data_IF_616793378537
#
_entry.id   IF_616793378537
#
_cell.length_a   1.000
_cell.length_b   1.000
_cell.length_c   1.000
_cell.angle_alpha   90.00
_cell.angle_beta   90.00
_cell.angle_gamma   90.00
#
_symmetry.space_group_name_H-M   'P 1'
#
loop_
_entity.id
_entity.type
_entity.pdbx_description
1 polymer ?
#
# COMPACT_ATOMS: atom_id res chain seq x y z
N UNK A 1 79.40 57.09 22.42
CA UNK A 1 78.91 56.41 23.82
C UNK A 1 77.57 57.14 23.91
N UNK A 2 76.05 56.58 23.75
CA UNK A 2 75.04 57.33 23.81
C UNK A 2 74.55 58.59 23.43
N UNK A 3 73.25 58.15 22.81
CA UNK A 3 72.41 59.09 21.52
C UNK A 3 71.20 58.70 22.88
N UNK A 4 70.61 59.93 23.48
CA UNK A 4 69.14 60.42 23.66
C UNK A 4 68.99 61.78 23.85
N UNK A 5 68.18 62.39 22.62
CA UNK A 5 66.83 63.25 23.70
C UNK A 5 66.58 63.98 22.22
N UNK A 6 65.56 63.56 21.32
CA UNK A 6 64.55 64.57 21.90
C UNK A 6 62.83 64.21 21.70
N UNK A 7 61.73 64.54 23.07
CA UNK A 7 60.51 64.73 22.87
C UNK A 7 59.74 64.59 21.64
N UNK A 8 58.97 64.25 21.35
CA UNK A 8 57.20 65.02 20.18
C UNK A 8 56.19 64.50 21.05
N UNK A 9 55.12 64.97 21.31
CA UNK A 9 53.97 64.74 21.65
C UNK A 9 52.80 63.99 20.90
N UNK A 10 52.13 63.23 21.59
CA UNK A 10 50.70 63.93 21.46
C UNK A 10 49.62 62.46 22.01
N UNK A 11 49.16 62.70 22.63
CA UNK A 11 47.31 62.73 22.39
C UNK A 11 46.76 61.18 22.65
N UNK A 12 45.75 60.61 23.71
CA UNK A 12 44.52 60.62 23.34
C UNK A 12 43.98 58.85 23.03
N UNK A 13 43.48 58.19 23.52
CA UNK A 13 42.20 58.47 24.46
C UNK A 13 42.07 57.14 25.13
N UNK A 14 40.53 57.01 25.77
CA UNK A 14 40.00 56.46 26.83
C UNK A 14 39.82 54.97 25.93
N UNK A 15 39.86 53.96 26.21
CA UNK A 15 39.49 52.62 26.00
C UNK A 15 39.16 52.13 27.17
N UNK A 16 37.07 51.79 27.60
CA UNK A 16 36.78 51.02 28.59
C UNK A 16 36.76 49.57 28.46
N UNK A 17 37.01 48.99 29.41
CA UNK A 17 36.66 47.66 29.10
C UNK A 17 35.62 46.72 29.29
N UNK A 18 35.35 46.25 28.78
CA UNK A 18 34.25 44.85 28.88
C UNK A 18 33.28 44.71 29.79
N UNK A 19 32.00 43.80 29.47
CA UNK A 19 31.32 42.52 29.69
C UNK A 19 30.42 42.68 28.49
N UNK A 20 31.00 41.13 27.87
CA UNK A 20 29.53 40.84 26.80
C UNK A 20 29.42 39.47 28.08
N UNK A 21 28.07 39.49 27.92
CA UNK A 21 27.23 38.09 28.82
C UNK A 21 26.65 36.97 27.18
N UNK A 22 27.77 35.90 27.00
CA UNK A 22 27.27 35.20 26.03
C UNK A 22 26.20 34.28 26.43
N UNK A 23 25.25 34.25 25.70
CA UNK A 23 24.73 32.99 26.49
C UNK A 23 24.94 32.11 24.98
N UNK A 24 24.97 31.06 25.11
CA UNK A 24 24.82 30.26 24.05
C UNK A 24 23.80 29.09 24.21
N UNK A 25 23.04 29.32 23.44
CA UNK A 25 21.67 28.47 22.98
C UNK A 25 22.50 27.40 22.69
N UNK A 26 22.22 26.11 23.12
CA UNK A 26 22.04 24.84 22.82
C UNK A 26 21.42 24.60 21.83
N UNK A 27 21.61 24.24 20.66
CA UNK A 27 20.46 23.65 19.48
C UNK A 27 20.92 22.15 19.97
N UNK A 28 19.61 21.96 20.08
CA UNK A 28 19.53 20.28 20.11
C UNK A 28 19.30 19.92 18.79
N UNK A 29 20.25 19.27 17.90
CA UNK A 29 20.03 18.42 16.37
C UNK A 29 19.70 17.32 16.70
N UNK A 30 17.83 17.19 17.30
CA UNK A 30 17.64 15.34 16.93
C UNK A 30 17.61 14.91 15.74
N UNK A 31 18.52 14.30 15.23
CA UNK A 31 18.45 13.53 14.15
C UNK A 31 17.18 12.79 14.15
N UNK A 32 16.36 13.01 13.77
CA UNK A 32 14.89 11.97 13.69
C UNK A 32 15.28 10.97 12.67
N UNK A 33 16.46 10.21 12.38
CA UNK A 33 16.49 9.45 11.35
C UNK A 33 15.09 8.45 11.64
N UNK A 34 14.55 8.52 10.51
CA UNK A 34 13.43 8.06 10.53
C UNK A 34 13.93 6.43 9.35
N UNK A 35 14.46 6.11 10.18
CA UNK A 35 14.41 4.72 10.03
C UNK A 35 13.43 3.74 9.29
N UNK A 36 12.94 3.79 7.90
CA UNK A 36 11.90 2.98 7.51
C UNK A 36 11.91 1.78 8.12
N UNK A 37 10.77 1.23 8.33
CA UNK A 37 10.52 -0.42 8.42
C UNK A 37 11.34 -1.44 7.83
N UNK A 38 12.17 -2.42 7.83
CA UNK A 38 12.68 -2.92 7.10
C UNK A 38 11.33 -3.75 6.08
N UNK A 39 11.81 -3.30 4.59
CA UNK A 39 10.72 -3.77 3.25
C UNK A 39 10.70 -5.42 3.67
N UNK A 40 9.62 -5.73 4.06
CA UNK A 40 8.99 -6.91 4.20
C UNK A 40 9.98 -7.80 3.19
N UNK A 41 10.79 -8.89 3.31
CA UNK A 41 11.23 -9.34 2.12
C UNK A 41 10.22 -10.17 1.20
N UNK A 42 10.54 -9.52 -0.44
CA UNK A 42 9.33 -10.01 -0.86
C UNK A 42 9.07 -11.65 -0.94
N UNK A 43 7.49 -11.46 -1.01
CA UNK A 43 6.93 -13.02 -1.18
C UNK A 43 7.64 -14.09 -2.71
N UNK A 44 7.63 -15.19 -2.77
CA UNK A 44 7.34 -15.76 -3.59
C UNK A 44 6.07 -16.55 -4.20
N UNK A 45 6.50 -16.48 -5.59
CA UNK A 45 4.89 -16.95 -6.18
C UNK A 45 4.39 -18.31 -5.81
N UNK A 46 3.24 -18.20 -5.00
CA UNK A 46 2.24 -18.78 -4.53
C UNK A 46 3.09 -19.00 -2.83
N UNK A 47 3.90 -18.25 -2.73
CA UNK A 47 4.13 -18.78 -1.15
C UNK A 47 3.49 -17.97 0.01
N UNK A 48 3.76 -17.58 0.91
CA UNK A 48 3.77 -16.92 2.00
C UNK A 48 3.69 -15.43 1.81
N UNK A 49 2.71 -14.84 1.88
CA UNK A 49 2.56 -13.27 2.11
C UNK A 49 2.45 -12.37 2.60
N UNK A 50 2.75 -11.52 3.46
CA UNK A 50 1.74 -10.31 3.77
C UNK A 50 0.46 -9.63 3.75
N UNK A 51 0.02 -9.30 4.44
CA UNK A 51 -0.88 -8.22 3.70
C UNK A 51 -0.97 -6.76 3.27
N UNK A 52 0.44 -6.46 4.33
CA UNK A 52 0.66 -5.20 3.64
C UNK A 52 1.65 -4.64 2.22
N UNK A 53 2.19 -6.29 1.99
CA UNK A 53 2.53 -6.73 0.54
C UNK A 53 1.35 -6.88 -0.42
N UNK A 54 0.56 -7.62 -0.13
CA UNK A 54 -0.84 -8.04 -0.90
C UNK A 54 -1.01 -6.27 -1.68
N UNK A 55 -1.58 -5.49 -0.56
CA UNK A 55 -1.88 -4.19 -0.49
C UNK A 55 -1.20 -3.42 -1.60
N UNK A 56 0.07 -3.76 -1.37
CA UNK A 56 1.45 -2.74 -1.73
C UNK A 56 1.43 -3.35 -3.46
N UNK A 57 1.06 -4.52 -3.53
CA UNK A 57 1.15 -5.26 -4.94
C UNK A 57 -0.08 -4.97 -5.75
N UNK A 58 -1.32 -4.58 -5.21
CA UNK A 58 -2.54 -3.90 -5.77
C UNK A 58 -2.43 -2.39 -6.25
N UNK A 59 -1.79 -1.60 -5.13
CA UNK A 59 -1.20 -0.47 -5.62
C UNK A 59 -0.38 0.18 -6.24
N UNK A 60 0.75 -0.96 -7.04
CA UNK A 60 1.48 -0.44 -7.94
C UNK A 60 0.85 -1.02 -9.57
N UNK A 61 -0.32 -1.54 -9.25
CA UNK A 61 -1.27 -2.03 -10.73
C UNK A 61 -2.20 -0.89 -10.57
N UNK A 62 -2.21 -0.15 -9.64
CA UNK A 62 -3.49 1.11 -9.58
C UNK A 62 -2.65 2.41 -10.06
N UNK A 63 -1.58 2.63 -9.41
CA UNK A 63 -0.58 3.59 -9.92
C UNK A 63 -0.52 3.86 -11.10
N UNK A 64 -0.22 2.76 -11.57
CA UNK A 64 -0.16 2.28 -13.19
C UNK A 64 -0.91 2.51 -14.16
N UNK A 65 -2.36 2.33 -13.71
CA UNK A 65 -3.97 1.97 -14.19
C UNK A 65 -4.31 2.73 -15.81
N UNK A 66 -3.34 3.84 -15.65
CA UNK A 66 -3.82 4.40 -16.65
C UNK A 66 -2.47 4.12 -18.28
N UNK A 67 -1.47 3.10 -18.18
CA UNK A 67 -0.36 2.73 -18.88
C UNK A 67 -1.54 1.75 -20.05
N UNK A 68 -0.85 1.97 -20.93
CA UNK A 68 -1.57 1.36 -22.29
C UNK A 68 -1.75 -0.47 -21.78
N UNK A 69 -0.60 -0.76 -21.25
CA UNK A 69 -0.89 -2.33 -20.89
C UNK A 69 -1.33 -2.81 -19.95
N UNK A 70 -2.52 -1.69 -19.10
CA UNK A 70 -3.73 -2.18 -18.39
C UNK A 70 -4.78 -1.65 -18.42
N UNK A 71 -5.07 -2.29 -19.95
CA UNK A 71 -6.48 -1.92 -20.49
C UNK A 71 -6.99 -3.45 -19.68
N UNK A 72 -7.88 -3.42 -19.61
CA UNK A 72 -8.77 -4.92 -19.01
C UNK A 72 -9.04 -5.65 -20.40
N UNK A 73 -8.71 -7.08 -20.03
CA UNK A 73 -8.83 -8.19 -21.04
C UNK A 73 -8.44 -9.40 -20.22
N UNK A 74 -9.47 -10.46 -20.51
CA UNK A 74 -9.31 -11.70 -20.08
C UNK A 74 -8.35 -12.77 -20.45
N UNK A 75 -7.72 -12.13 -21.70
CA UNK A 75 -6.58 -12.74 -22.22
C UNK A 75 -4.86 -12.31 -22.18
N UNK A 76 -5.25 -11.18 -22.38
CA UNK A 76 -3.76 -10.58 -21.99
C UNK A 76 -3.30 -10.27 -20.76
N UNK A 77 -2.02 -10.52 -20.72
CA UNK A 77 -0.96 -10.16 -19.79
C UNK A 77 -0.47 -9.12 -19.27
N UNK A 78 0.15 -8.86 -18.39
CA UNK A 78 1.28 -7.97 -17.67
C UNK A 78 2.14 -7.76 -16.77
N UNK A 79 3.06 -7.01 -16.62
CA UNK A 79 3.84 -7.73 -15.33
C UNK A 79 3.33 -7.25 -13.99
N UNK A 80 3.65 -7.74 -12.99
CA UNK A 80 2.79 -7.72 -11.74
C UNK A 80 3.63 -6.23 -11.20
N UNK A 81 3.80 -6.22 -9.75
CA UNK A 81 4.50 -5.33 -8.96
C UNK A 81 5.90 -5.43 -9.55
N UNK A 82 6.14 -6.97 -9.28
CA UNK A 82 7.46 -7.44 -9.36
C UNK A 82 7.15 -8.01 -10.77
N UNK A 83 8.71 -7.95 -11.98
CA UNK A 83 9.08 -8.00 -13.24
C UNK A 83 9.06 -9.85 -12.89
N UNK A 84 8.89 -10.50 -11.69
CA UNK A 84 9.16 -11.78 -12.13
C UNK A 84 8.02 -12.85 -12.61
N UNK A 85 6.95 -12.27 -12.80
CA UNK A 85 5.87 -13.31 -13.39
C UNK A 85 4.68 -11.70 -14.35
N UNK A 86 4.17 -12.55 -14.97
CA UNK A 86 3.28 -11.85 -15.92
C UNK A 86 1.67 -12.43 -15.64
N UNK A 87 0.60 -11.48 -15.48
CA UNK A 87 -0.63 -11.68 -14.87
C UNK A 87 -1.98 -10.83 -15.32
N UNK A 88 -2.91 -12.22 -15.91
CA UNK A 88 -4.23 -11.22 -16.67
C UNK A 88 -4.42 -10.26 -16.01
N UNK A 89 -4.97 -9.46 -17.32
CA UNK A 89 -5.67 -7.87 -16.78
C UNK A 89 -7.24 -7.85 -16.82
N UNK A 90 -7.45 -8.72 -15.94
CA UNK A 90 -8.94 -9.33 -15.51
C UNK A 90 -8.95 -8.81 -13.91
N UNK A 91 -10.51 -8.92 -13.57
CA UNK A 91 -10.70 -9.02 -11.94
C UNK A 91 -9.88 -9.96 -10.88
N UNK A 92 -9.86 -10.91 -11.61
CA UNK A 92 -9.14 -12.28 -10.81
C UNK A 92 -7.97 -12.42 -11.10
N UNK A 93 -7.11 -12.07 -12.32
CA UNK A 93 -5.89 -11.97 -12.49
C UNK A 93 -5.30 -10.56 -11.28
N UNK A 94 -6.21 -9.20 -11.12
CA UNK A 94 -6.20 -8.43 -10.00
C UNK A 94 -5.81 -9.18 -8.72
N UNK A 95 -6.46 -9.86 -8.28
CA UNK A 95 -6.04 -11.19 -7.14
C UNK A 95 -5.48 -12.00 -7.22
N UNK A 96 -5.11 -12.65 -8.68
CA UNK A 96 -3.66 -13.65 -8.52
C UNK A 96 -2.30 -12.72 -8.57
N UNK A 97 -2.10 -11.35 -9.16
CA UNK A 97 -1.05 -10.48 -8.88
C UNK A 97 -1.21 -9.88 -7.47
N UNK A 98 -2.17 -9.59 -6.63
CA UNK A 98 -1.93 -9.08 -5.97
C UNK A 98 -1.15 -9.82 -4.67
N UNK A 99 -2.11 -11.47 -4.94
CA UNK A 99 -1.32 -12.55 -3.80
C UNK A 99 -0.22 -13.20 -3.95
N UNK A 100 0.03 -12.67 -5.21
CA UNK A 100 1.84 -13.54 -6.26
C UNK A 100 1.32 -14.87 -5.87
N UNK A 101 0.34 -15.19 -6.36
CA UNK A 101 0.46 -17.22 -6.83
C UNK A 101 0.80 -17.09 -7.74
N UNK A 102 0.99 -18.67 -8.21
CA UNK A 102 1.40 -19.15 -9.33
C UNK A 102 0.77 -20.49 -10.15
N UNK A 103 -0.99 -19.84 -10.55
CA UNK A 103 -1.73 -20.80 -10.74
C UNK A 103 -2.79 -19.92 -11.65
N UNK A 104 -2.55 -18.92 -12.32
CA UNK A 104 -3.46 -18.55 -13.47
C UNK A 104 -4.78 -18.47 -12.64
N UNK A 105 -5.51 -18.36 -11.92
CA UNK A 105 -7.22 -18.46 -11.45
C UNK A 105 -7.94 -17.87 -12.40
N UNK A 106 -9.17 -18.14 -12.67
CA UNK A 106 -10.49 -17.55 -13.26
C UNK A 106 -10.89 -17.04 -12.07
N UNK A 107 -12.63 -16.83 -11.86
CA UNK A 107 -13.23 -15.83 -10.46
C UNK A 107 -13.53 -17.30 -9.94
N UNK A 108 -13.75 -18.57 -10.42
CA UNK A 108 -14.27 -19.48 -10.38
C UNK A 108 -12.85 -20.28 -9.46
N UNK A 109 -12.02 -20.72 -9.96
CA UNK A 109 -10.76 -20.88 -9.94
C UNK A 109 -10.22 -20.37 -8.40
N UNK A 110 -10.56 -19.19 -8.37
CA UNK A 110 -10.38 -18.40 -6.72
C UNK A 110 -10.82 -19.49 -5.52
N UNK A 111 -11.66 -20.08 -5.88
CA UNK A 111 -12.75 -20.49 -5.05
C UNK A 111 -12.21 -21.62 -4.33
N UNK A 112 -11.29 -22.49 -5.17
CA UNK A 112 -10.57 -23.82 -5.06
C UNK A 112 -10.23 -23.62 -3.70
N UNK A 113 -10.40 -24.15 -2.43
CA UNK A 113 -9.92 -25.00 -1.05
C UNK A 113 -8.43 -24.87 -0.89
N UNK A 114 -7.41 -25.12 -2.04
CA UNK A 114 -6.07 -24.93 -2.15
C UNK A 114 -5.75 -23.50 -2.51
N UNK A 115 -6.20 -22.78 -2.48
CA UNK A 115 -5.99 -21.47 -2.79
C UNK A 115 -6.88 -20.64 -1.67
N UNK A 116 -7.74 -20.62 -1.42
CA UNK A 116 -8.63 -19.96 -0.46
C UNK A 116 -9.46 -20.87 0.59
N UNK A 117 -9.91 -20.50 1.96
CA UNK A 117 -10.71 -20.48 2.85
C UNK A 117 -12.04 -19.70 2.84
N UNK A 118 -12.58 -20.24 3.26
CA UNK A 118 -13.62 -19.50 3.59
C UNK A 118 -13.97 -18.58 4.96
N UNK A 119 -13.94 -17.07 4.75
CA UNK A 119 -14.72 -16.18 6.12
C UNK A 119 -16.05 -16.00 5.68
N UNK A 120 -16.25 -15.24 6.92
CA UNK A 120 -17.82 -14.34 6.89
C UNK A 120 -17.12 -12.72 7.10
N UNK A 121 -18.19 -12.37 6.38
CA UNK A 121 -17.91 -10.57 6.10
C UNK A 121 -17.05 -10.00 7.31
N UNK A 122 -17.58 -10.42 8.21
CA UNK A 122 -17.06 -9.78 9.61
C UNK A 122 -15.36 -9.73 10.21
N UNK A 123 -14.97 -11.00 9.06
CA UNK A 123 -13.66 -11.78 9.38
C UNK A 123 -12.91 -10.69 8.62
N UNK A 124 -13.34 -10.21 7.19
CA UNK A 124 -12.48 -9.54 6.64
C UNK A 124 -11.29 -8.68 7.09
N UNK A 125 -10.13 -8.89 6.53
CA UNK A 125 -9.41 -8.07 6.79
C UNK A 125 -8.48 -7.97 5.44
N UNK A 126 -7.97 -6.89 5.68
CA UNK A 126 -7.21 -6.08 4.06
C UNK A 126 -5.97 -7.34 3.45
N UNK A 127 -6.56 -7.38 2.02
CA UNK A 127 -6.03 -8.72 1.13
C UNK A 127 -6.84 -9.57 1.10
N UNK A 128 -8.01 -9.47 1.73
CA UNK A 128 -9.20 -10.66 1.84
C UNK A 128 -9.77 -10.79 0.73
N UNK A 129 -10.21 -11.59 -0.28
CA UNK A 129 -11.71 -11.19 -1.61
C UNK A 129 -13.01 -11.13 -1.23
N UNK A 130 -13.66 -10.54 -1.36
CA UNK A 130 -14.95 -10.55 -1.94
C UNK A 130 -15.21 -11.06 -3.37
N UNK A 131 -15.38 -12.42 -3.29
CA UNK A 131 -15.80 -13.35 -5.08
C UNK A 131 -16.97 -13.15 -5.03
N UNK A 132 -17.67 -13.13 -6.15
CA UNK A 132 -18.89 -13.32 -7.06
C UNK A 132 -18.85 -14.19 -7.82
N UNK A 133 -19.39 -15.62 -7.74
CA UNK A 133 -19.53 -17.33 -8.51
C UNK A 133 -20.92 -16.94 -9.20
N UNK A 134 -21.92 -15.82 -8.52
CA UNK A 134 -23.12 -16.84 -9.18
C UNK A 134 -23.66 -16.29 -10.49
N UNK A 135 -24.17 -16.98 -11.45
CA UNK A 135 -24.06 -17.42 -12.57
C UNK A 135 -25.76 -16.52 -13.10
N UNK A 136 -25.65 -15.30 -13.41
CA UNK A 136 -27.50 -14.66 -13.63
C UNK A 136 -28.13 -14.40 -15.41
N UNK A 137 -26.99 -15.21 -16.22
CA UNK A 137 -27.69 -15.42 -17.36
C UNK A 137 -27.58 -14.03 -17.88
N UNK A 138 -26.97 -12.93 -17.60
CA UNK A 138 -26.79 -11.72 -17.74
C UNK A 138 -25.99 -10.94 -18.33
N UNK A 139 -24.50 -11.52 -18.59
CA UNK A 139 -23.43 -11.29 -19.01
C UNK A 139 -22.60 -11.08 -18.79
N UNK A 140 -22.29 -10.90 -17.43
CA UNK A 140 -20.95 -10.56 -16.80
C UNK A 140 -21.29 -11.81 -15.42
N UNK A 141 -21.17 -12.89 -15.71
CA UNK A 141 -21.37 -13.64 -14.29
C UNK A 141 -20.73 -13.83 -13.37
N UNK A 142 -19.19 -13.32 -12.83
CA UNK A 142 -18.12 -13.46 -12.22
C UNK A 142 -17.73 -11.95 -11.77
N UNK A 143 -17.58 -11.48 -10.36
CA UNK A 143 -16.17 -10.57 -10.37
C UNK A 143 -15.80 -10.93 -9.10
N UNK A 144 -14.22 -10.51 -9.28
CA UNK A 144 -13.56 -10.26 -7.75
C UNK A 144 -13.40 -8.98 -7.48
N UNK A 145 -13.27 -8.70 -6.32
CA UNK A 145 -12.63 -7.46 -5.64
C UNK A 145 -11.69 -8.09 -4.79
N UNK A 146 -10.59 -7.08 -4.30
CA UNK A 146 -9.73 -7.25 -3.51
C UNK A 146 -10.21 -6.24 -2.37
N UNK A 147 -10.55 -6.61 -1.19
CA UNK A 147 -10.97 -5.82 -0.19
C UNK A 147 -9.68 -5.51 0.54
N UNK A 148 -9.93 -3.42 0.69
CA UNK A 148 -8.64 -3.22 1.30
C UNK A 148 -8.59 -2.43 2.22
N UNK A 149 -9.66 -2.95 3.19
CA UNK A 149 -9.71 -2.47 4.53
C UNK A 149 -11.31 -1.68 5.10
N UNK A 150 -11.21 -2.37 6.13
CA UNK A 150 -12.47 -1.49 6.87
C UNK A 150 -12.26 0.41 7.04
N UNK A 151 -13.12 1.63 6.55
CA UNK A 151 -12.93 2.38 7.04
C UNK A 151 -13.15 3.21 8.19
N UNK A 152 -13.75 2.66 9.33
CA UNK A 152 -14.41 2.76 10.72
C UNK A 152 -14.99 1.33 11.70
N UNK A 153 -14.59 1.55 12.78
CA UNK A 153 -14.08 0.45 13.82
C UNK A 153 -15.55 -0.34 14.06
N UNK A 154 -16.56 -0.04 13.63
CA UNK A 154 -17.93 -0.02 13.52
C UNK A 154 -18.25 -1.83 11.84
N UNK A 155 -17.28 -1.78 11.48
CA UNK A 155 -17.48 -2.07 10.10
C UNK A 155 -18.25 -2.07 9.14
N UNK A 156 -19.20 -0.82 9.25
CA UNK A 156 -19.97 -0.45 8.28
C UNK A 156 -19.39 0.30 7.02
N UNK A 157 -18.20 0.68 6.65
CA UNK A 157 -17.93 1.10 5.35
C UNK A 157 -16.52 0.64 5.19
N UNK A 158 -16.23 0.57 3.53
CA UNK A 158 -14.98 -0.50 3.73
C UNK A 158 -14.23 0.20 1.99
N UNK A 159 -13.21 0.24 1.65
CA UNK A 159 -12.50 0.69 0.56
C UNK A 159 -11.96 -1.15 -0.16
N UNK A 160 -12.09 -0.85 -1.80
CA UNK A 160 -11.41 -2.04 -2.55
C UNK A 160 -10.82 -1.70 -3.48
N UNK A 161 -9.70 -2.38 -3.94
CA UNK A 161 -9.79 -2.65 -5.78
C UNK A 161 -10.27 -3.39 -6.32
N UNK A 162 -10.73 -2.67 -7.87
CA UNK A 162 -11.75 -3.42 -8.63
C UNK A 162 -11.09 -3.69 -10.29
N UNK A 163 -10.44 -4.69 -10.60
CA UNK A 163 -9.80 -4.45 -12.62
C UNK A 163 -11.24 -5.60 -13.78
N UNK A 164 -12.90 -4.94 -12.75
CA UNK A 164 -13.63 -5.52 -13.74
C UNK A 164 -13.66 -4.49 -15.18
N UNK A 165 -13.07 -3.26 -15.09
CA UNK A 165 -12.88 -2.72 -16.72
C UNK A 165 -11.88 -1.67 -16.98
N UNK A 166 -11.69 -0.96 -18.03
CA UNK A 166 -11.24 0.38 -17.97
C UNK A 166 -11.05 1.48 -17.33
N UNK A 167 -10.30 2.40 -16.58
CA UNK A 167 -9.37 2.46 -16.05
C UNK A 167 -9.85 0.70 -14.69
N UNK A 168 -8.74 0.34 -13.95
CA UNK A 168 -8.67 -0.06 -12.66
C UNK A 168 -9.01 0.51 -11.71
N UNK A 169 -10.27 0.67 -10.73
CA UNK A 169 -10.84 1.58 -9.67
C UNK A 169 -10.32 0.90 -8.02
N UNK A 170 -10.09 2.07 -7.35
CA UNK A 170 -9.84 1.98 -6.02
C UNK A 170 -11.49 3.05 -5.30
N UNK A 171 -12.14 2.10 -4.76
CA UNK A 171 -13.26 2.42 -4.36
C UNK A 171 -13.00 2.66 -2.55
N UNK A 172 -14.09 4.19 -2.00
CA UNK A 172 -13.91 4.42 -0.42
C UNK A 172 -15.60 4.07 -0.57
N UNK A 173 -15.95 4.12 0.78
CA UNK A 173 -16.90 4.46 1.32
C UNK A 173 -18.03 3.21 0.87
N UNK A 174 -17.59 2.13 0.39
CA UNK A 174 -18.74 1.19 0.20
C UNK A 174 -19.05 0.49 1.51
N UNK A 175 -20.28 -0.34 1.22
CA UNK A 175 -21.09 -0.24 2.28
C UNK A 175 -21.94 -2.32 1.74
N UNK A 176 -21.88 -2.90 2.74
CA UNK A 176 -22.68 -4.18 2.45
C UNK A 176 -24.03 -4.04 2.72
N UNK A 177 -24.55 -2.60 3.10
CA UNK A 177 -25.79 -2.17 2.82
C UNK A 177 -26.49 -1.84 1.64
N UNK A 178 -25.49 -1.65 0.68
CA UNK A 178 -25.47 -1.24 -0.56
C UNK A 178 -26.49 -2.31 -1.18
N UNK A 179 -27.32 -2.13 -2.31
CA UNK A 179 -27.98 -3.02 -2.88
C UNK A 179 -26.75 -3.92 -4.18
N UNK A 180 -26.02 -2.75 -4.89
CA UNK A 180 -24.95 -3.31 -5.88
C UNK A 180 -23.82 -3.06 -4.95
N UNK A 181 -22.23 -3.45 -5.40
CA UNK A 181 -21.08 -3.44 -4.89
C UNK A 181 -20.16 -4.18 -6.15
N UNK A 182 -19.86 -3.06 -6.81
CA UNK A 182 -18.88 -2.73 -8.22
C UNK A 182 -19.52 -3.83 -9.52
N UNK A 183 -20.67 -3.12 -9.54
CA UNK A 183 -21.48 -3.62 -11.07
C UNK A 183 -22.58 -4.62 -10.58
N UNK A 184 -22.31 -5.61 -9.04
CA UNK A 184 -22.90 -6.80 -9.04
C UNK A 184 -23.82 -6.87 -8.08
N UNK A 185 -24.98 -7.75 -7.93
CA UNK A 185 -25.61 -7.37 -6.78
C UNK A 185 -24.70 -8.14 -5.26
N UNK A 186 -24.70 -7.06 -4.14
CA UNK A 186 -23.84 -7.43 -3.04
C UNK A 186 -24.13 -8.71 -2.18
N UNK A 187 -25.14 -9.29 -2.27
CA UNK A 187 -25.41 -10.36 -1.65
C UNK A 187 -24.90 -11.67 -2.49
N UNK A 188 -24.62 -11.75 -3.41
CA UNK A 188 -23.41 -12.58 -4.47
C UNK A 188 -22.09 -13.09 -3.79
N UNK A 189 -21.72 -11.55 -3.19
CA UNK A 189 -20.05 -11.76 -2.71
C UNK A 189 -19.91 -12.80 -1.76
N UNK A 190 -19.44 -14.29 -1.54
CA UNK A 190 -18.46 -14.77 -0.91
C UNK A 190 -17.28 -14.20 -0.52
N UNK A 191 -16.92 -13.89 1.03
CA UNK A 191 -15.65 -13.76 1.85
C UNK A 191 -14.86 -14.62 1.76
N UNK A 192 -13.22 -14.65 0.98
CA UNK A 192 -12.41 -15.70 1.05
C UNK A 192 -10.95 -15.09 1.53
N UNK A 193 -10.15 -15.96 1.90
CA UNK A 193 -9.03 -15.67 2.59
C UNK A 193 -7.76 -16.11 1.70
N UNK A 194 -6.88 -15.98 1.17
CA UNK A 194 -6.01 -16.78 1.00
C UNK A 194 -5.52 -17.35 2.25
N UNK A 195 -4.87 -18.99 1.29
CA UNK A 195 -4.62 -20.06 2.68
C UNK A 195 -3.14 -19.49 2.84
N UNK A 196 -2.40 -18.79 2.50
CA UNK A 196 -0.64 -18.52 2.66
C UNK A 196 -1.06 -17.06 3.29
N UNK A 197 -1.45 -16.19 3.25
CA UNK A 197 -1.67 -14.35 3.65
C UNK A 197 -1.72 -14.78 5.49
N UNK A 198 -0.34 -14.22 5.63
CA UNK A 198 -0.60 -13.74 7.11
C UNK A 198 -0.35 -12.11 7.53
N UNK A 199 -0.44 -11.97 8.47
CA UNK A 199 -0.47 -10.94 9.15
C UNK A 199 0.76 -10.10 9.22
N UNK A 200 0.99 -8.57 9.05
CA UNK A 200 2.23 -8.42 9.38
C UNK A 200 3.02 -8.85 10.76
N UNK A 201 4.03 -8.62 10.80
CA UNK A 201 4.78 -8.49 11.79
C UNK A 201 4.54 -7.29 12.75
N UNK A 202 4.12 -7.39 14.13
CA UNK A 202 3.93 -6.17 14.90
C UNK A 202 5.84 -5.24 14.83
N UNK A 203 5.16 -3.98 14.57
CA UNK A 203 6.88 -3.68 14.94
C UNK A 203 7.81 -3.47 16.44
N UNK A 204 8.61 -3.97 15.91
CA UNK A 204 9.67 -4.18 16.54
C UNK A 204 10.08 -2.96 17.53
N UNK A 205 9.57 -2.58 18.45
CA UNK A 205 10.06 -1.73 19.89
C UNK A 205 11.16 -1.56 19.82
#
# INVERSE_FOLDING_TARGET
>A
MTSARTLSLSRRTFAAFAVALSVTAGTVVVDASLTAPPAAAASVAGGTITRSEVLARAEAWYSRRHNADMTYSQELKTSGATSDRNYRRDCSGLVDMAWHLNADPNTQGLMNTTITKAITRNQLLPGDLLNDVVNNDSGYPYHAILFGGWENAAKTSFWYYSFGGTPMKKVTGASFSDSILAGHATSQYAARRYVNIVDDAAPVE
#
